data_IF_029786921699
#
_entry.id   IF_029786921699
#
_cell.length_a   1.000
_cell.length_b   1.000
_cell.length_c   1.000
_cell.angle_alpha   90.00
_cell.angle_beta   90.00
_cell.angle_gamma   90.00
#
_symmetry.space_group_name_H-M   'P 1'
#
loop_
_entity.id
_entity.type
_entity.pdbx_description
1 polymer ?
#
# COMPACT_ATOMS: atom_id res chain seq x y z
N UNK A 1 -19.31 9.92 8.41
CA UNK A 1 -17.96 9.27 8.80
C UNK A 1 -18.07 8.38 9.55
N UNK A 2 -18.76 8.69 10.74
CA UNK A 2 -18.58 7.46 11.77
C UNK A 2 -18.79 5.43 10.99
N UNK A 3 -19.95 5.41 10.34
CA UNK A 3 -20.63 4.52 9.64
C UNK A 3 -19.49 3.79 8.85
N UNK A 4 -18.60 4.07 7.41
CA UNK A 4 -17.87 3.31 6.90
C UNK A 4 -16.19 2.46 7.66
N UNK A 5 -16.12 3.69 8.82
CA UNK A 5 -15.29 3.50 9.99
C UNK A 5 -15.28 2.27 10.94
N UNK A 6 -16.57 2.04 10.87
CA UNK A 6 -17.44 0.69 11.80
C UNK A 6 -17.48 -0.29 10.71
N UNK A 7 -18.05 -0.09 9.83
CA UNK A 7 -17.81 -1.29 8.66
C UNK A 7 -16.20 -1.74 8.45
N UNK A 8 -15.24 -0.86 8.12
CA UNK A 8 -13.95 -1.25 7.97
C UNK A 8 -13.50 -2.19 9.08
N UNK A 9 -14.09 -1.79 10.58
CA UNK A 9 -14.21 -2.60 11.42
C UNK A 9 -14.41 -4.18 11.47
N UNK A 10 -15.38 -4.04 11.42
CA UNK A 10 -16.34 -5.10 11.68
C UNK A 10 -15.70 -6.31 10.35
N UNK A 11 -15.77 -5.81 9.16
CA UNK A 11 -15.29 -6.57 7.78
C UNK A 11 -14.30 -7.15 8.71
N UNK A 12 -13.11 -6.46 8.79
CA UNK A 12 -12.11 -7.41 9.42
C UNK A 12 -11.90 -7.67 10.65
N UNK A 13 -12.91 -7.90 11.60
CA UNK A 13 -12.95 -8.84 13.01
C UNK A 13 -13.57 -9.84 12.46
N UNK A 14 -14.82 -9.80 11.66
CA UNK A 14 -15.39 -10.71 10.55
C UNK A 14 -13.94 -11.81 9.74
N UNK A 15 -13.43 -11.20 9.14
CA UNK A 15 -12.29 -11.81 8.36
C UNK A 15 -11.09 -13.23 9.26
N UNK A 16 -11.14 -12.08 10.49
CA UNK A 16 -10.27 -12.50 11.43
C UNK A 16 -11.01 -13.90 12.17
N UNK A 17 -12.39 -13.97 12.91
CA UNK A 17 -12.64 -14.89 13.37
C UNK A 17 -13.32 -16.29 12.38
N UNK A 18 -12.96 -15.80 11.46
CA UNK A 18 -13.02 -17.21 10.08
C UNK A 18 -12.09 -17.76 9.74
N UNK A 19 -10.86 -17.56 10.76
CA UNK A 19 -10.03 -18.06 10.99
C UNK A 19 -9.13 -18.35 9.46
N UNK A 20 -8.85 -17.28 8.51
CA UNK A 20 -8.10 -17.54 7.59
C UNK A 20 -6.52 -17.85 7.99
N UNK A 21 -6.41 -19.93 7.61
CA UNK A 21 -4.96 -19.85 8.01
C UNK A 21 -3.83 -19.02 8.06
N UNK A 22 -3.32 -18.65 9.24
CA UNK A 22 -2.07 -17.93 9.14
C UNK A 22 -1.28 -18.27 8.22
N UNK A 23 -1.27 -19.60 7.61
CA UNK A 23 -0.28 -19.92 6.32
C UNK A 23 -0.85 -19.60 5.20
N UNK A 24 -1.95 -19.44 5.08
CA UNK A 24 -2.36 -18.91 3.76
C UNK A 24 -2.11 -17.61 3.50
N UNK A 25 -1.53 -16.69 3.81
CA UNK A 25 -0.79 -15.66 3.40
C UNK A 25 1.32 -15.49 4.21
N UNK A 26 1.44 -16.53 4.45
CA UNK A 26 2.79 -16.86 5.03
C UNK A 26 3.40 -16.49 3.51
N UNK A 27 5.04 -15.89 4.31
CA UNK A 27 5.77 -15.95 2.82
C UNK A 27 6.44 -16.97 2.50
N UNK A 28 6.27 -18.44 3.42
CA UNK A 28 6.84 -19.72 2.87
C UNK A 28 6.05 -20.57 2.18
N UNK A 29 5.39 -19.74 1.59
CA UNK A 29 4.50 -19.86 0.01
C UNK A 29 4.87 -19.09 -1.14
N UNK A 30 5.45 -20.01 -1.89
CA UNK A 30 5.50 -19.52 -3.31
C UNK A 30 4.44 -18.46 -3.90
N UNK A 31 3.35 -18.63 -3.85
CA UNK A 31 2.21 -18.02 -4.15
C UNK A 31 1.92 -16.82 -3.51
N UNK A 32 2.59 -16.80 -2.35
CA UNK A 32 2.77 -15.29 -1.83
C UNK A 32 3.96 -14.63 -2.04
N UNK A 33 4.77 -15.26 -1.87
CA UNK A 33 6.46 -14.14 -1.76
C UNK A 33 6.44 -13.90 -3.08
N UNK A 34 5.94 -14.85 -4.39
CA UNK A 34 6.44 -14.39 -5.70
C UNK A 34 5.76 -12.92 -5.84
N UNK A 35 4.51 -12.41 -5.67
CA UNK A 35 4.02 -11.10 -5.11
C UNK A 35 4.33 -10.43 -5.00
N UNK A 36 5.20 -10.78 -3.54
CA UNK A 36 5.75 -9.97 -2.87
C UNK A 36 6.98 -9.15 -3.13
N UNK A 37 7.70 -10.34 -4.23
CA UNK A 37 9.30 -9.93 -4.64
C UNK A 37 9.34 -9.28 -5.49
N UNK A 38 8.26 -9.60 -6.80
CA UNK A 38 8.10 -8.66 -7.64
C UNK A 38 7.61 -7.05 -7.18
N UNK A 39 6.52 -6.91 -6.76
CA UNK A 39 5.96 -5.51 -5.59
C UNK A 39 7.63 -5.00 -5.18
N UNK A 40 8.40 -5.97 -4.54
CA UNK A 40 9.50 -4.93 -3.99
C UNK A 40 10.25 -4.87 -5.22
N UNK A 41 10.80 -5.26 -5.97
CA UNK A 41 11.45 -4.98 -7.15
C UNK A 41 11.10 -3.88 -8.25
N UNK A 42 9.70 -3.72 -7.99
CA UNK A 42 8.72 -2.79 -8.72
C UNK A 42 9.10 -1.29 -7.91
N UNK A 43 9.16 -1.45 -6.56
CA UNK A 43 9.57 -0.17 -5.85
C UNK A 43 11.05 0.22 -5.27
N UNK A 44 11.77 -0.72 -5.58
CA UNK A 44 13.01 -0.68 -5.53
C UNK A 44 13.62 -0.10 -7.05
N UNK A 45 12.98 -0.70 -8.24
CA UNK A 45 12.94 0.76 -9.79
C UNK A 45 12.51 2.19 -9.97
N UNK A 46 11.71 2.66 -8.64
CA UNK A 46 11.53 3.53 -8.63
C UNK A 46 12.23 4.55 -7.60
N UNK A 47 12.30 3.90 -6.30
CA UNK A 47 13.60 4.33 -5.48
C UNK A 47 14.58 4.56 -5.70
N UNK A 48 14.88 3.44 -6.63
CA UNK A 48 16.91 3.87 -7.13
C UNK A 48 17.00 4.75 -7.88
N UNK A 49 15.77 5.94 -8.49
CA UNK A 49 16.44 7.00 -9.41
C UNK A 49 16.18 7.72 -8.12
N UNK A 50 16.08 8.16 -6.57
CA UNK A 50 16.37 9.18 -6.34
C UNK A 50 17.51 8.53 -5.98
N UNK A 51 18.33 10.17 -4.77
CA UNK A 51 19.83 9.90 -4.59
C UNK A 51 19.25 9.03 -3.11
N UNK A 52 20.50 8.14 -3.00
CA UNK A 52 20.89 7.12 -1.63
C UNK A 52 21.32 7.89 -0.83
N UNK A 53 21.60 8.73 -1.15
CA UNK A 53 22.21 9.93 0.29
C UNK A 53 21.14 10.31 1.29
N UNK A 54 20.16 11.18 0.02
CA UNK A 54 18.70 11.65 0.44
C UNK A 54 17.94 10.81 1.02
N UNK A 55 17.54 9.39 0.87
CA UNK A 55 17.10 8.27 1.70
C UNK A 55 16.70 8.30 3.02
N UNK A 56 18.15 8.48 3.45
CA UNK A 56 18.02 8.23 4.96
C UNK A 56 17.43 9.11 5.83
N UNK A 57 17.11 10.83 4.91
CA UNK A 57 16.49 11.65 5.66
C UNK A 57 15.57 12.28 5.09
N UNK A 58 14.65 11.14 4.09
CA UNK A 58 13.40 11.20 3.79
C UNK A 58 12.24 10.71 4.71
N UNK A 59 11.47 11.49 5.05
CA UNK A 59 9.81 11.11 5.64
C UNK A 59 9.22 10.25 5.35
N UNK A 60 8.74 9.05 5.63
CA UNK A 60 7.63 8.10 5.52
C UNK A 60 6.59 8.26 6.18
N UNK A 61 4.72 8.17 5.42
CA UNK A 61 3.43 7.59 5.99
C UNK A 61 3.48 6.44 5.42
N UNK A 62 3.15 5.60 6.04
CA UNK A 62 2.24 4.68 5.98
C UNK A 62 0.63 4.62 5.93
N UNK A 63 0.05 4.49 5.39
CA UNK A 63 -1.61 4.48 5.90
C UNK A 63 -1.88 3.12 5.79
N UNK A 64 -2.56 2.87 6.49
CA UNK A 64 -3.08 0.87 6.75
C UNK A 64 -1.90 0.57 6.70
N UNK A 65 -0.93 0.61 7.75
CA UNK A 65 0.65 -0.16 7.98
C UNK A 65 -0.03 -1.88 8.17
N UNK A 66 -0.69 -1.83 8.98
CA UNK A 66 -1.19 -3.24 9.57
C UNK A 66 -0.02 -3.44 10.60
N UNK A 67 0.38 -4.91 10.43
CA UNK A 67 1.34 -5.16 11.62
C UNK A 67 2.77 -4.57 10.90
N UNK A 68 3.20 -3.50 10.10
CA UNK A 68 4.00 -3.12 9.70
C UNK A 68 5.15 -3.92 8.72
N UNK A 69 4.70 -4.82 7.88
CA UNK A 69 5.76 -5.33 7.08
C UNK A 69 5.98 -4.77 5.88
N UNK A 70 5.37 -3.49 5.67
CA UNK A 70 5.92 -2.78 4.18
C UNK A 70 7.07 -1.87 4.99
N UNK A 71 6.70 -1.38 6.35
CA UNK A 71 7.69 -0.25 6.99
C UNK A 71 8.74 -1.26 7.48
N UNK A 72 9.26 -2.45 7.57
CA UNK A 72 10.36 -3.23 7.35
C UNK A 72 10.74 -3.46 6.01
N UNK A 73 10.58 -3.14 5.15
CA UNK A 73 10.76 -2.95 3.70
C UNK A 73 11.61 -1.75 3.65
N UNK A 74 10.83 -0.90 4.06
CA UNK A 74 11.42 0.69 4.17
C UNK A 74 12.91 0.74 5.29
N UNK A 75 12.46 0.50 6.00
CA UNK A 75 14.20 0.20 6.75
C UNK A 75 14.98 -0.56 6.28
N UNK A 76 14.76 -1.92 5.53
CA UNK A 76 15.98 -2.76 5.53
C UNK A 76 16.56 -2.07 3.51
N UNK A 77 15.62 -1.01 2.97
CA UNK A 77 16.47 0.02 2.10
C UNK A 77 16.76 1.05 2.55
N UNK A 78 16.95 1.13 3.45
CA UNK A 78 18.03 2.28 4.59
C UNK A 78 17.52 3.29 4.70
N UNK A 79 15.79 3.81 4.90
CA UNK A 79 15.23 4.83 5.51
C UNK A 79 15.36 4.38 7.23
N UNK A 80 15.76 5.81 7.79
CA UNK A 80 16.40 5.78 9.49
C UNK A 80 14.27 5.80 9.57
N UNK A 81 14.54 4.73 10.72
CA UNK A 81 13.33 4.45 11.54
C UNK A 81 12.35 5.82 12.25
N UNK A 82 13.18 6.55 12.73
CA UNK A 82 12.63 7.86 13.36
C UNK A 82 11.92 8.88 12.40
N UNK A 83 12.22 8.51 10.91
CA UNK A 83 11.75 9.10 9.57
C UNK A 83 10.46 8.58 8.99
N UNK A 84 10.27 7.48 9.75
CA UNK A 84 8.65 6.32 9.42
C UNK A 84 7.46 6.81 10.70
N UNK A 85 6.58 6.61 10.05
CA UNK A 85 5.40 6.66 10.68
C UNK A 85 4.48 5.45 10.07
N UNK A 86 3.41 4.64 10.84
CA UNK A 86 2.59 3.88 10.25
C UNK A 86 1.48 4.37 11.18
N UNK A 87 0.11 4.71 10.03
CA UNK A 87 -1.15 4.98 10.80
C UNK A 87 -1.92 3.67 10.63
N UNK A 88 -2.90 3.27 11.40
CA UNK A 88 -3.59 2.14 11.40
C UNK A 88 -4.73 1.63 12.46
N UNK A 89 -6.21 1.60 11.53
CA UNK A 89 -6.99 1.75 12.03
C UNK A 89 -7.74 0.81 13.40
N UNK A 90 -6.65 -0.52 13.48
CA UNK A 90 -7.01 -1.52 14.35
C UNK A 90 -5.89 -1.66 15.30
N UNK A 91 -6.55 -1.53 16.81
CA UNK A 91 -5.89 -1.37 17.96
C UNK A 91 -4.48 -2.67 17.84
N UNK A 92 -5.47 -3.37 17.75
CA UNK A 92 -4.80 -5.16 17.70
C UNK A 92 -3.41 -5.39 16.61
N UNK A 93 -3.84 -4.88 15.68
CA UNK A 93 -2.57 -4.14 14.53
C UNK A 93 -1.31 -3.25 14.26
N UNK A 94 -1.84 -2.50 15.67
CA UNK A 94 -0.94 -0.91 15.92
C UNK A 94 -0.30 -1.97 17.29
N UNK A 95 -0.84 -2.70 17.78
CA UNK A 95 0.23 -3.54 19.11
C UNK A 95 1.09 -4.61 18.33
N UNK A 96 0.84 -5.35 17.29
CA UNK A 96 1.66 -5.97 16.35
C UNK A 96 2.58 -5.33 15.64
N UNK A 97 1.99 -4.21 15.22
CA UNK A 97 3.21 -3.15 14.67
C UNK A 97 4.84 -2.64 15.79
N UNK A 98 3.65 -2.26 16.53
CA UNK A 98 4.86 -1.73 17.76
C UNK A 98 5.46 -2.89 18.24
N UNK A 99 5.20 -4.03 18.36
CA UNK A 99 6.02 -5.09 18.93
C UNK A 99 6.83 -5.64 18.05
N UNK A 100 6.93 -5.45 16.44
CA UNK A 100 7.77 -5.95 15.19
C UNK A 100 9.38 -4.86 14.95
N UNK A 101 8.34 -3.88 14.96
CA UNK A 101 9.21 -2.05 14.72
C UNK A 101 10.10 -1.92 15.44
N UNK A 102 10.73 -1.04 15.10
CA UNK A 102 12.05 0.06 15.91
C UNK A 102 11.36 0.67 16.80
N UNK A 103 11.48 0.95 18.26
CA UNK A 103 11.24 1.89 19.10
C UNK A 103 10.57 3.22 18.46
N UNK A 104 11.43 3.60 17.82
CA UNK A 104 11.63 5.18 16.45
C UNK A 104 10.58 5.19 15.97
N UNK A 105 10.10 3.84 15.55
CA UNK A 105 9.38 4.12 14.15
C UNK A 105 8.02 4.38 15.17
N UNK A 106 6.78 5.88 14.42
CA UNK A 106 5.73 5.76 15.30
C UNK A 106 4.73 5.16 14.67
N UNK A 107 3.98 4.54 15.40
CA UNK A 107 2.77 3.95 15.40
C UNK A 107 1.04 4.75 15.83
N UNK A 108 0.36 5.59 14.54
CA UNK A 108 -0.77 6.03 14.84
C UNK A 108 -1.62 5.20 14.45
N UNK A 109 -2.66 5.43 15.94
CA UNK A 109 -3.95 4.68 16.05
C UNK A 109 -4.93 5.28 15.56
N UNK A 110 -6.12 5.05 14.62
CA UNK A 110 -7.09 5.51 14.29
C UNK A 110 -7.60 5.94 12.69
N UNK A 111 -8.23 6.52 12.86
CA UNK A 111 -8.83 7.17 11.30
C UNK A 111 -7.83 8.24 10.23
N UNK A 112 -7.11 7.56 9.70
CA UNK A 112 -6.28 8.59 8.83
C UNK A 112 -6.67 10.10 8.45
N UNK A 113 -7.81 9.91 8.52
CA UNK A 113 -8.63 11.42 7.90
C UNK A 113 -8.89 12.61 8.81
N UNK A 114 -8.89 11.70 10.03
CA UNK A 114 -8.94 12.34 11.50
C UNK A 114 -7.53 12.79 12.37
N UNK A 115 -6.12 12.79 11.87
CA UNK A 115 -4.89 12.66 12.28
C UNK A 115 -4.76 14.27 12.20
N UNK A 116 -4.32 14.63 12.86
CA UNK A 116 -3.39 15.88 12.82
C UNK A 116 -2.19 16.04 12.50
N UNK A 117 -1.67 15.58 11.76
CA UNK A 117 -0.01 15.37 10.72
C UNK A 117 -0.20 16.81 9.95
N UNK A 118 1.21 17.06 10.04
CA UNK A 118 0.77 18.57 8.92
C UNK A 118 1.19 18.42 7.74
N UNK A 119 0.60 19.39 7.06
CA UNK A 119 0.74 18.99 5.56
C UNK A 119 2.30 19.24 5.07
N UNK A 120 2.41 19.08 3.64
CA UNK A 120 3.69 19.14 3.09
C UNK A 120 4.72 18.78 4.23
N UNK A 121 4.21 17.49 4.80
CA UNK A 121 5.43 17.37 6.26
C UNK A 121 6.05 15.42 5.48
N UNK A 122 6.08 14.74 4.48
CA UNK A 122 6.07 13.54 4.40
C UNK A 122 7.06 13.31 3.08
N UNK A 123 8.09 12.97 2.69
CA UNK A 123 8.51 12.92 1.10
C UNK A 123 7.65 11.57 0.28
N UNK A 124 7.30 10.59 1.23
CA UNK A 124 6.18 9.26 0.59
C UNK A 124 4.88 9.30 1.48
N UNK A 125 4.11 9.51 0.85
CA UNK A 125 2.63 8.47 1.46
C UNK A 125 2.43 7.44 1.26
N UNK A 126 2.47 6.03 1.65
CA UNK A 126 2.44 5.02 0.72
C UNK A 126 0.85 4.36 1.64
N UNK A 127 0.21 4.04 0.94
CA UNK A 127 -0.86 3.06 1.08
C UNK A 127 -1.42 1.80 0.42
N UNK A 128 -1.11 0.72 0.67
CA UNK A 128 -1.14 -0.94 0.31
C UNK A 128 -1.98 -1.43 0.61
N UNK A 129 -3.35 -2.14 -0.52
CA UNK A 129 -4.47 -2.47 -0.41
C UNK A 129 -5.14 -1.80 1.10
N UNK A 130 -5.58 -0.72 0.99
CA UNK A 130 -6.33 -0.24 1.48
C UNK A 130 -7.34 0.56 1.44
N UNK A 131 -7.34 1.51 -0.08
CA UNK A 131 -8.27 1.71 -0.55
C UNK A 131 -9.25 1.36 -1.24
N UNK A 132 -9.25 0.02 -1.42
CA UNK A 132 -10.23 -0.89 -1.93
C UNK A 132 -10.87 -1.79 -1.36
N UNK A 133 -10.30 -1.64 0.51
CA UNK A 133 -11.27 -1.85 1.65
C UNK A 133 -12.48 -0.78 2.03
N UNK A 134 -11.88 0.07 1.24
CA UNK A 134 -13.08 1.04 1.39
C UNK A 134 -14.16 1.13 0.60
N UNK A 135 -15.62 0.90 0.87
CA UNK A 135 -16.78 1.27 0.19
C UNK A 135 -17.15 2.28 -0.69
N UNK A 136 -17.19 3.06 0.82
CA UNK A 136 -17.50 4.44 0.34
C UNK A 136 -16.53 5.23 -0.67
N UNK A 137 -17.20 5.24 -1.58
CA UNK A 137 -16.36 6.14 -3.34
C UNK A 137 -16.03 7.50 -2.00
N UNK A 138 -16.93 8.38 -1.25
CA UNK A 138 -16.49 9.71 -0.91
C UNK A 138 -15.63 9.78 0.65
N UNK A 139 -15.35 8.72 0.91
CA UNK A 139 -14.48 8.37 1.69
C UNK A 139 -13.24 8.35 1.42
N UNK A 140 -13.28 7.38 0.27
CA UNK A 140 -11.73 7.47 -0.17
C UNK A 140 -11.68 8.29 -1.36
N UNK A 141 -12.54 9.17 -1.93
CA UNK A 141 -11.37 10.61 -1.93
C UNK A 141 -11.47 11.78 -1.43
N UNK A 142 -11.94 11.37 0.05
CA UNK A 142 -11.33 12.50 1.26
C UNK A 142 -9.97 11.70 1.64
N UNK A 143 -9.76 10.35 1.78
CA UNK A 143 -8.82 9.64 2.15
C UNK A 143 -7.26 10.18 1.17
N UNK A 144 -7.61 10.20 -0.11
CA UNK A 144 -6.85 10.19 -1.13
C UNK A 144 -6.09 11.47 -1.64
N UNK A 145 -7.66 12.66 -1.31
CA UNK A 145 -7.08 14.16 -0.69
C UNK A 145 -5.97 14.07 0.00
N UNK A 146 -6.80 13.46 1.81
CA UNK A 146 -5.84 13.56 2.88
C UNK A 146 -4.22 13.15 2.66
N UNK A 147 -3.84 11.94 1.77
CA UNK A 147 -2.54 11.31 1.42
C UNK A 147 -1.73 12.67 0.34
N UNK A 148 -2.73 12.89 -0.15
CA UNK A 148 -1.78 14.41 -1.47
C UNK A 148 -1.60 15.12 -0.45
N UNK A 149 -2.25 15.89 0.60
CA UNK A 149 -2.28 16.97 1.47
C UNK A 149 -0.66 17.07 1.94
N UNK A 150 -0.50 15.79 2.61
CA UNK A 150 0.66 15.57 3.38
C UNK A 150 2.01 14.98 3.21
N UNK A 151 2.08 15.18 1.16
CA UNK A 151 3.04 15.29 0.55
C UNK A 151 3.83 16.33 0.34
N UNK A 152 4.73 16.50 0.31
CA UNK A 152 5.86 17.74 0.24
C UNK A 152 5.11 17.93 -1.42
N UNK A 153 5.94 19.15 -1.55
CA UNK A 153 5.85 19.27 -3.13
C UNK A 153 7.28 18.43 -3.84
N UNK A 154 6.89 18.03 -4.92
CA UNK A 154 7.72 17.19 -4.96
C UNK A 154 8.06 15.77 -4.96
N UNK A 155 7.36 15.89 -3.58
CA UNK A 155 7.70 13.70 -2.84
C UNK A 155 5.99 13.13 -3.71
N UNK A 156 5.72 12.06 -3.53
CA UNK A 156 5.04 11.00 -3.85
C UNK A 156 3.89 10.44 -3.22
N UNK A 157 3.24 9.75 -3.69
CA UNK A 157 1.93 8.49 -3.30
C UNK A 157 2.25 7.61 -3.85
N UNK A 158 2.90 6.53 -2.80
CA UNK A 158 2.94 5.24 -3.13
C UNK A 158 1.85 4.45 -3.06
N UNK A 159 1.05 4.12 -4.26
CA UNK A 159 0.34 3.59 -4.33
C UNK A 159 -0.01 2.04 -4.82
N UNK A 160 -0.59 0.48 -3.89
CA UNK A 160 -0.94 -0.44 -4.06
C UNK A 160 -1.95 -1.32 -4.17
N UNK A 161 -2.66 -1.40 -5.52
CA UNK A 161 -3.65 -2.48 -4.59
C UNK A 161 -4.69 -3.05 -5.95
N UNK A 162 -5.84 -4.27 -6.29
CA UNK A 162 -6.31 -4.51 -6.99
C UNK A 162 -6.80 -3.91 -7.92
N UNK A 163 -6.64 -3.89 -9.49
CA UNK A 163 -7.52 -3.18 -9.85
C UNK A 163 -8.78 -3.78 -10.93
N UNK A 164 -9.19 -4.94 -10.46
CA UNK A 164 -10.00 -5.85 -10.73
C UNK A 164 -10.50 -6.77 -9.63
N UNK A 165 -12.43 -6.63 -9.35
CA UNK A 165 -12.71 -7.34 -8.49
C UNK A 165 -13.12 -8.80 -8.58
N UNK A 166 -12.87 -9.13 -7.45
CA UNK A 166 -12.84 -10.45 -6.79
C UNK A 166 -14.41 -10.79 -6.62
N UNK A 167 -15.00 -11.71 -7.44
CA UNK A 167 -16.58 -12.09 -7.21
C UNK A 167 -16.35 -12.62 -6.10
N UNK A 168 -15.49 -13.54 -5.28
CA UNK A 168 -15.42 -14.22 -4.01
C UNK A 168 -15.45 -13.21 -2.78
N UNK A 169 -15.38 -11.87 -2.82
CA UNK A 169 -14.92 -11.00 -1.86
C UNK A 169 -15.50 -9.84 -2.01
N UNK A 170 -16.76 -9.50 -0.95
CA UNK A 170 -17.84 -8.15 -1.33
C UNK A 170 -17.19 -7.05 -0.33
N UNK A 171 -16.60 -7.63 0.74
CA UNK A 171 -15.27 -6.65 1.59
C UNK A 171 -14.94 -5.93 0.83
N UNK A 172 -14.52 -5.78 -0.45
CA UNK A 172 -13.48 -4.95 -1.25
C UNK A 172 -14.08 -4.54 -2.62
N UNK A 173 -13.72 -3.44 -3.26
CA UNK A 173 -14.00 -3.04 -4.32
C UNK A 173 -12.47 -2.72 -5.28
N UNK A 174 -12.13 -3.21 -6.27
CA UNK A 174 -11.33 -2.63 -7.44
C UNK A 174 -11.17 -1.02 -7.67
N UNK A 175 -10.09 -0.98 -7.72
CA UNK A 175 -9.93 0.52 -8.26
C UNK A 175 -9.12 0.31 -9.38
N UNK A 176 -9.64 0.84 -10.47
CA UNK A 176 -9.22 0.80 -12.04
C UNK A 176 -8.35 1.94 -11.84
N UNK A 177 -7.08 2.03 -12.90
CA UNK A 177 -6.08 2.27 -13.34
C UNK A 177 -6.92 4.31 -13.53
N UNK A 178 -7.68 4.09 -14.24
CA UNK A 178 -8.55 5.55 -14.66
C UNK A 178 -8.92 5.92 -13.17
N UNK A 179 -9.88 5.49 -12.20
CA UNK A 179 -10.27 5.91 -10.94
C UNK A 179 -9.05 6.26 -9.93
N UNK A 180 -7.51 5.42 -10.19
CA UNK A 180 -6.58 6.15 -9.67
C UNK A 180 -6.41 7.53 -9.77
N UNK A 181 -6.20 7.83 -11.59
CA UNK A 181 -5.83 9.07 -11.88
C UNK A 181 -7.15 9.88 -11.26
N UNK A 182 -8.27 9.82 -11.18
CA UNK A 182 -8.97 10.31 -11.04
C UNK A 182 -9.43 10.90 -9.52
N UNK A 183 -8.58 10.08 -8.34
CA UNK A 183 -8.53 10.19 -7.13
C UNK A 183 -6.94 11.01 -6.67
N UNK A 184 -6.11 11.01 -7.61
CA UNK A 184 -4.79 11.99 -7.59
C UNK A 184 -4.81 12.60 -8.89
N UNK A 185 -6.07 13.49 -9.21
CA UNK A 185 -5.98 14.51 -10.79
C UNK A 185 -4.98 15.38 -10.61
N UNK A 186 -4.40 15.93 -9.47
CA UNK A 186 -2.87 17.12 -9.89
C UNK A 186 -1.54 16.08 -9.75
N UNK A 187 -1.33 14.62 -9.62
CA UNK A 187 -0.11 14.04 -9.49
C UNK A 187 -0.36 13.47 -10.97
N UNK A 188 1.68 14.21 -11.07
CA UNK A 188 1.94 13.11 -12.26
C UNK A 188 2.07 11.71 -12.12
N UNK A 189 1.61 10.81 -12.58
CA UNK A 189 1.23 9.91 -12.29
C UNK A 189 2.14 8.43 -13.60
N UNK A 190 3.29 7.90 -12.33
CA UNK A 190 4.01 6.59 -13.29
C UNK A 190 3.21 5.03 -12.64
N UNK A 191 2.85 4.62 -13.46
CA UNK A 191 1.55 3.60 -13.11
C UNK A 191 2.42 1.93 -13.40
N UNK A 192 2.33 1.02 -12.95
CA UNK A 192 3.22 0.12 -13.24
C UNK A 192 1.84 -1.44 -13.36
N UNK A 193 1.57 -2.66 -13.68
CA UNK A 193 0.62 -3.72 -13.45
C UNK A 193 1.90 -4.42 -12.87
N UNK A 194 1.12 -4.97 -11.88
CA UNK A 194 1.81 -6.02 -11.30
C UNK A 194 1.32 -7.23 -10.86
N UNK A 195 1.37 -7.98 -10.08
CA UNK A 195 0.54 -9.30 -9.62
C UNK A 195 -0.03 -10.30 -10.43
N UNK A 196 0.58 -11.20 -10.64
CA UNK A 196 -0.39 -12.30 -11.23
C UNK A 196 -1.07 -12.90 -10.60
N UNK A 197 -2.50 -12.90 -11.48
CA UNK A 197 -3.83 -13.30 -10.55
C UNK A 197 -3.73 -14.66 -9.86
N UNK A 198 -4.63 -14.36 -8.54
CA UNK A 198 -3.96 -15.00 -7.30
C UNK A 198 -4.68 -16.49 -7.74
N UNK A 199 -5.96 -17.10 -8.13
CA UNK A 199 -5.64 -18.30 -8.87
C UNK A 199 -4.94 -19.20 -9.98
N UNK A 200 -4.52 -18.02 -10.79
CA UNK A 200 -3.55 -19.01 -11.16
C UNK A 200 -1.96 -18.91 -10.72
N UNK A 201 -1.41 -18.09 -9.61
CA UNK A 201 0.00 -17.94 -8.96
C UNK A 201 0.13 -18.92 -8.24
N UNK A 202 -2.06 -19.28 -7.49
CA UNK A 202 -1.67 -20.65 -7.10
C UNK A 202 -1.44 -21.76 -7.13
N UNK A 203 -2.01 -22.23 -8.80
CA UNK A 203 -1.80 -23.31 -9.67
C UNK A 203 -0.65 -23.37 -10.39
N UNK A 204 -0.16 -22.11 -10.70
CA UNK A 204 1.11 -22.48 -11.36
C UNK A 204 2.60 -22.49 -10.18
N UNK A 205 2.11 -22.52 -8.81
CA UNK A 205 3.13 -22.04 -7.93
C UNK A 205 3.50 -23.33 -7.19
N UNK A 206 2.27 -24.15 -7.79
CA UNK A 206 2.62 -25.70 -7.03
C UNK A 206 3.24 -26.56 -7.86
N UNK A 207 3.12 -25.97 -9.01
CA UNK A 207 4.24 -27.02 -10.05
C UNK A 207 5.32 -26.51 -9.93
N UNK A 208 5.44 -25.47 -10.09
CA UNK A 208 7.15 -24.45 -10.10
C UNK A 208 6.93 -23.47 -9.48
N UNK A 209 7.97 -22.94 -8.83
CA UNK A 209 7.70 -21.36 -8.68
C UNK A 209 8.10 -20.31 -10.02
N UNK A 210 8.77 -20.86 -10.54
CA UNK A 210 9.37 -20.10 -11.71
C UNK A 210 8.45 -20.00 -12.98
N UNK A 211 7.34 -20.66 -13.05
CA UNK A 211 6.10 -20.98 -13.45
C UNK A 211 5.31 -19.41 -13.45
N UNK A 212 5.29 -18.97 -11.89
CA UNK A 212 4.95 -17.80 -11.50
C UNK A 212 5.19 -16.27 -12.42
N UNK A 213 6.60 -16.66 -13.00
CA UNK A 213 7.37 -15.13 -13.60
C UNK A 213 6.90 -15.84 -15.04
N UNK A 214 7.24 -16.89 -15.79
CA UNK A 214 6.66 -16.89 -17.12
C UNK A 214 5.15 -16.35 -17.04
N UNK A 215 4.34 -16.81 -16.29
CA UNK A 215 2.77 -16.49 -16.68
C UNK A 215 2.79 -14.86 -16.49
N UNK A 216 3.67 -14.68 -15.57
CA UNK A 216 3.51 -12.58 -15.19
C UNK A 216 4.13 -12.19 -15.65
N UNK A 217 4.85 -12.77 -16.74
CA UNK A 217 5.03 -11.83 -18.52
C UNK A 217 3.94 -10.99 -19.03
N UNK A 218 2.96 -11.99 -19.06
CA UNK A 218 1.84 -11.49 -19.62
C UNK A 218 1.36 -10.07 -19.11
N UNK A 219 0.97 -8.80 -19.49
CA UNK A 219 0.22 -7.90 -18.53
C UNK A 219 -1.25 -8.22 -18.32
N UNK A 220 -2.00 -8.61 -19.32
CA UNK A 220 -3.24 -8.87 -18.81
C UNK A 220 -3.88 -10.35 -17.80
N UNK A 221 -2.52 -10.91 -16.94
CA UNK A 221 -2.89 -11.76 -16.42
C UNK A 221 -2.58 -11.36 -14.66
N UNK A 222 -2.10 -9.85 -14.99
CA UNK A 222 -1.83 -9.02 -13.89
C UNK A 222 -2.82 -8.45 -12.98
N UNK A 223 -3.33 -8.22 -12.17
CA UNK A 223 -4.60 -7.91 -11.12
C UNK A 223 -4.28 -6.60 -10.20
N UNK A 224 -3.10 -6.05 -10.09
CA UNK A 224 -2.86 -5.13 -9.18
C UNK A 224 -1.71 -4.24 -10.22
N UNK A 225 -2.04 -3.28 -9.60
CA UNK A 225 -1.26 -1.62 -9.72
C UNK A 225 -0.64 -1.53 -8.88
N UNK A 226 1.05 -0.83 -8.86
CA UNK A 226 1.80 0.25 -8.38
C UNK A 226 1.80 1.32 -9.26
N UNK A 227 1.17 2.05 -8.04
CA UNK A 227 0.83 3.45 -9.07
C UNK A 227 2.26 4.85 -8.12
N UNK A 228 3.18 5.24 -8.63
CA UNK A 228 4.06 6.28 -8.11
C UNK A 228 3.08 8.04 -8.66
N UNK A 229 2.72 8.07 -7.60
CA UNK A 229 2.22 10.02 -8.04
C UNK A 229 2.25 10.83 -7.47
N UNK A 230 3.68 11.52 -8.38
CA UNK A 230 4.37 12.74 -7.35
C UNK A 230 3.48 13.52 -7.52
N UNK A 231 3.82 14.52 -6.50
CA UNK A 231 3.12 15.64 -6.08
C UNK A 231 3.69 16.77 -6.92
N UNK A 232 2.93 17.69 -7.92
CA UNK A 232 3.65 19.15 -8.58
C UNK A 232 4.88 19.45 -7.53
N UNK A 233 5.88 20.17 -7.96
CA UNK A 233 6.59 21.39 -6.90
C UNK A 233 6.36 22.57 -6.79
N UNK A 234 6.79 22.95 -6.15
CA UNK A 234 6.11 24.75 -6.03
C UNK A 234 6.54 25.75 -7.98
N UNK A 235 7.84 24.70 -8.63
CA UNK A 235 7.90 25.28 -9.72
C UNK A 235 7.68 25.04 -11.61
N UNK A 236 6.54 24.30 -11.04
CA UNK A 236 6.48 23.34 -11.99
C UNK A 236 5.00 24.16 -12.91
N UNK A 237 4.58 25.37 -12.32
CA UNK A 237 3.89 26.20 -12.68
C UNK A 237 4.21 27.36 -13.82
N UNK A 238 4.34 26.28 -15.20
CA UNK A 238 4.65 27.21 -16.21
C UNK A 238 4.31 26.04 -18.11
#
# INVERSE_FOLDING_TARGET
MNGELNQIRERYLRRDRLGRDAFAYSLLRPDQYMPQQEKERVYLSILSRLDPAAIKAMKVLEIGCGGGANILQFLRWGFLPENIKGNELLADRCAQARHILPAAVEIIEGDACGQRLPDHSFDIVMASTVLTSILDKSFRVQLARKMLSLVKPGGAVLWYDFIYNNPANADVTAIPRRQVLELFPEARAFTRKVTLAPPIARLVSRCHPGLYSLFNFFPFLRTHLVAWLVKPGSLDVG
#
